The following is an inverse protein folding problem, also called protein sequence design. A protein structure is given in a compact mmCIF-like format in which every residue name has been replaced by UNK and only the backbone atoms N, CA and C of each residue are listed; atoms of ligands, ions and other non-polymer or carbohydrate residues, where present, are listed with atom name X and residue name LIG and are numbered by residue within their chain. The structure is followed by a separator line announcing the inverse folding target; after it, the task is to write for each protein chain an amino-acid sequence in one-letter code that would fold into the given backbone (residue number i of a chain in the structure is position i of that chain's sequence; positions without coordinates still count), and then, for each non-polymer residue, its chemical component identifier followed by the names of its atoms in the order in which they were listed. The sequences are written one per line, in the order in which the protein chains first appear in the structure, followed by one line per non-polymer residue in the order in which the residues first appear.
data_IF_027177650976
#
_entry.id   IF_027177650976
#
_cell.length_a   1.000
_cell.length_b   1.000
_cell.length_c   1.000
_cell.angle_alpha   90.00
_cell.angle_beta   90.00
_cell.angle_gamma   90.00
#
_symmetry.space_group_name_H-M   'P 1'
#
loop_
_entity.id
_entity.type
_entity.pdbx_description
1 polymer ?
#
# COMPACT_ATOMS: atom_id res chain seq x y z
N UNK A 1 37.39 -22.68 -20.23
CA UNK A 1 36.42 -21.64 -19.93
C UNK A 1 36.92 -20.82 -21.06
N UNK A 2 35.69 -20.43 -22.34
CA UNK A 2 35.71 -19.56 -22.73
C UNK A 2 35.37 -18.16 -22.43
N UNK A 3 36.15 -16.87 -22.42
CA UNK A 3 36.32 -16.10 -21.79
C UNK A 3 34.73 -15.13 -22.39
N UNK A 4 34.43 -15.64 -23.22
CA UNK A 4 32.90 -15.00 -23.76
C UNK A 4 31.86 -16.15 -23.01
N UNK A 5 31.84 -17.48 -23.04
CA UNK A 5 30.85 -18.02 -22.07
C UNK A 5 30.72 -17.54 -20.85
N UNK A 6 31.92 -17.21 -20.00
CA UNK A 6 31.71 -16.85 -18.59
C UNK A 6 31.12 -15.57 -18.40
N UNK A 7 31.16 -14.26 -19.74
CA UNK A 7 29.95 -13.35 -19.83
C UNK A 7 29.20 -13.32 -20.15
N UNK A 8 28.16 -14.35 -20.55
CA UNK A 8 27.26 -14.80 -21.05
C UNK A 8 25.94 -14.97 -19.68
N UNK A 9 27.19 -16.23 -18.71
CA UNK A 9 26.76 -16.66 -17.49
C UNK A 9 26.45 -15.78 -16.44
N UNK A 10 27.69 -14.99 -16.47
CA UNK A 10 27.24 -13.63 -15.73
C UNK A 10 26.17 -12.77 -15.97
N UNK A 11 25.67 -12.51 -16.97
CA UNK A 11 24.83 -11.84 -17.50
C UNK A 11 23.57 -11.90 -17.21
N UNK A 12 23.55 -13.59 -17.27
CA UNK A 12 22.45 -14.49 -17.48
C UNK A 12 21.83 -14.35 -15.18
N UNK A 13 22.92 -14.59 -14.91
CA UNK A 13 22.76 -13.86 -13.34
C UNK A 13 22.08 -12.71 -12.80
N UNK A 14 22.94 -11.92 -13.04
CA UNK A 14 23.17 -10.61 -12.71
C UNK A 14 21.64 -10.30 -13.75
N UNK A 15 20.97 -10.42 -14.89
CA UNK A 15 19.22 -10.80 -14.85
C UNK A 15 18.47 -11.13 -13.74
N UNK A 16 18.70 -12.89 -13.99
CA UNK A 16 17.69 -13.16 -12.31
C UNK A 16 17.70 -12.39 -11.16
N UNK A 17 18.86 -12.00 -10.67
CA UNK A 17 19.08 -11.41 -9.33
C UNK A 17 18.40 -10.24 -9.57
N UNK A 18 18.53 -8.74 -10.80
CA UNK A 18 17.74 -7.83 -11.03
C UNK A 18 15.92 -8.45 -10.79
N UNK A 19 15.77 -9.29 -11.40
CA UNK A 19 14.59 -10.13 -11.81
C UNK A 19 14.07 -10.19 -10.12
N UNK A 20 14.43 -11.16 -9.58
CA UNK A 20 14.32 -11.44 -8.23
C UNK A 20 14.08 -10.31 -7.18
N UNK A 21 15.16 -9.06 -7.13
CA UNK A 21 14.96 -7.93 -6.49
C UNK A 21 13.73 -7.25 -6.51
N UNK A 22 13.23 -7.22 -8.08
CA UNK A 22 12.57 -6.14 -8.46
C UNK A 22 10.96 -7.03 -8.05
N UNK A 23 10.93 -8.54 -7.47
CA UNK A 23 9.93 -9.03 -6.73
C UNK A 23 9.48 -8.97 -5.69
N UNK A 24 10.66 -8.68 -4.87
CA UNK A 24 10.47 -8.32 -3.64
C UNK A 24 10.28 -7.08 -3.18
N UNK A 25 10.62 -6.46 -4.05
CA UNK A 25 10.17 -5.02 -4.30
C UNK A 25 9.08 -4.30 -3.89
N UNK A 26 8.07 -5.31 -5.25
CA UNK A 26 7.07 -4.96 -4.87
C UNK A 26 5.70 -5.04 -4.37
N UNK A 27 6.46 -6.36 -3.45
CA UNK A 27 5.62 -6.97 -2.24
C UNK A 27 5.66 -6.11 -1.02
N UNK A 28 7.41 -5.87 -0.88
CA UNK A 28 7.56 -4.82 0.05
C UNK A 28 6.96 -3.36 0.14
N UNK A 29 6.75 -3.09 -0.98
CA UNK A 29 5.88 -1.70 -1.11
C UNK A 29 4.05 -1.74 -0.69
N UNK A 30 3.81 -2.64 -1.22
CA UNK A 30 2.54 -3.30 -0.01
C UNK A 30 2.65 -3.29 1.45
N UNK A 31 3.71 -4.28 1.53
CA UNK A 31 3.88 -4.02 3.41
C UNK A 31 3.63 -2.64 3.54
N UNK A 32 4.89 -2.16 3.08
CA UNK A 32 4.92 -0.51 3.19
C UNK A 32 3.43 0.57 3.71
N UNK A 33 2.89 0.03 2.30
CA UNK A 33 2.14 0.77 2.45
C UNK A 33 0.56 0.72 4.17
N UNK A 34 0.97 -0.68 4.09
CA UNK A 34 -0.17 -1.30 4.88
C UNK A 34 0.14 -0.83 6.32
N UNK A 35 1.67 -0.46 6.68
CA UNK A 35 2.40 -0.23 7.61
C UNK A 35 1.90 1.21 7.73
N UNK A 36 2.62 2.06 7.11
CA UNK A 36 2.14 3.58 6.89
C UNK A 36 0.42 3.37 7.28
N UNK A 37 -0.09 3.17 6.62
CA UNK A 37 -1.97 2.65 6.56
C UNK A 37 -2.23 2.52 8.22
N UNK A 38 -1.51 1.75 9.12
CA UNK A 38 -1.46 1.46 10.38
C UNK A 38 -1.03 2.55 11.13
N UNK A 39 0.16 3.16 11.17
CA UNK A 39 0.11 4.45 11.35
C UNK A 39 -0.41 5.42 11.15
N UNK A 40 -0.95 5.70 10.16
CA UNK A 40 -1.90 6.59 10.01
C UNK A 40 -3.40 6.54 10.71
N UNK A 41 -4.14 5.52 11.32
CA UNK A 41 -4.78 4.81 12.34
C UNK A 41 -4.89 5.50 13.63
N UNK A 42 -3.45 5.75 13.73
CA UNK A 42 -3.13 6.44 15.08
C UNK A 42 -3.67 7.57 15.58
N UNK A 43 -4.32 8.35 14.64
CA UNK A 43 -4.44 9.53 14.36
C UNK A 43 -6.00 9.53 14.80
N UNK A 44 -7.44 9.01 14.25
CA UNK A 44 -8.89 8.74 14.29
C UNK A 44 -8.68 8.27 15.66
N UNK A 45 -7.64 6.76 16.23
CA UNK A 45 -7.76 6.20 17.69
C UNK A 45 -7.36 7.56 18.29
N UNK A 46 -6.31 8.20 18.40
CA UNK A 46 -6.19 9.54 19.31
C UNK A 46 -7.52 10.00 19.63
N UNK A 47 -8.34 10.79 18.40
CA UNK A 47 -9.26 11.08 18.21
C UNK A 47 -10.55 10.47 19.01
N UNK A 48 -10.64 9.44 19.06
CA UNK A 48 -11.22 8.75 19.81
C UNK A 48 -11.38 8.08 21.14
N UNK A 49 -10.32 8.16 20.95
CA UNK A 49 -10.13 7.90 22.61
C UNK A 49 -10.22 9.41 23.82
N UNK A 50 -9.78 10.27 23.07
CA UNK A 50 -9.92 11.76 23.84
C UNK A 50 -11.82 11.99 23.84
N UNK A 51 -12.21 11.46 22.72
CA UNK A 51 -13.25 11.88 22.99
C UNK A 51 -14.34 10.68 24.01
N UNK A 52 -13.94 9.53 24.03
CA UNK A 52 -14.61 8.72 24.61
C UNK A 52 -14.16 8.78 26.49
N UNK A 53 -13.10 9.25 26.50
CA UNK A 53 -12.42 8.96 27.99
C UNK A 53 -12.23 10.13 28.71
N UNK A 54 -11.61 11.22 27.77
CA UNK A 54 -11.60 12.54 28.15
C UNK A 54 -12.68 13.77 28.52
N UNK A 55 -13.50 13.35 27.75
CA UNK A 55 -15.34 13.90 27.38
C UNK A 55 -14.95 14.93 26.89
N UNK A 56 -13.51 15.59 25.87
CA UNK A 56 -13.72 16.61 25.37
C UNK A 56 -14.50 16.57 24.16
N UNK A 57 -15.25 17.91 24.31
CA UNK A 57 -15.87 18.21 23.22
C UNK A 57 -15.86 18.42 21.61
N UNK A 58 -14.67 17.45 21.27
CA UNK A 58 -14.66 17.67 19.83
C UNK A 58 -15.99 17.42 19.34
N UNK A 59 -16.10 18.62 17.75
CA UNK A 59 -16.91 18.81 16.92
C UNK A 59 -18.00 17.87 16.85
N UNK A 60 -19.46 17.57 16.57
CA UNK A 60 -20.12 16.56 16.63
C UNK A 60 -20.43 16.22 15.12
N UNK A 61 -19.22 15.04 14.79
CA UNK A 61 -19.26 14.46 13.36
C UNK A 61 -18.84 12.93 13.43
N UNK A 62 -19.76 12.22 12.80
CA UNK A 62 -20.02 11.24 12.64
C UNK A 62 -19.07 10.13 12.18
N UNK A 63 -17.65 10.83 12.52
CA UNK A 63 -16.93 10.13 11.54
C UNK A 63 -15.32 9.58 11.76
N UNK A 64 -15.34 9.94 13.17
CA UNK A 64 -13.92 9.37 13.69
C UNK A 64 -13.94 7.73 13.95
N UNK A 65 -14.86 6.86 14.24
CA UNK A 65 -15.22 5.28 14.10
C UNK A 65 -15.12 5.10 13.02
N UNK A 66 -16.18 5.45 12.18
CA UNK A 66 -15.84 4.95 10.35
C UNK A 66 -14.44 5.43 9.68
N UNK A 67 -13.56 6.20 10.23
CA UNK A 67 -12.39 6.38 9.69
C UNK A 67 -11.56 5.47 10.17
N UNK A 68 -11.80 5.32 11.42
CA UNK A 68 -10.48 4.29 11.89
C UNK A 68 -10.98 2.90 12.14
N UNK A 69 -12.10 2.30 11.72
CA UNK A 69 -12.15 1.14 11.14
C UNK A 69 -11.98 0.89 9.30
N UNK A 70 -12.25 2.30 8.55
CA UNK A 70 -11.71 2.18 7.16
C UNK A 70 -10.19 1.83 6.98
N UNK A 71 -9.60 2.75 7.86
CA UNK A 71 -8.22 3.06 7.83
C UNK A 71 -7.49 1.50 8.44
N UNK A 72 -8.46 1.00 9.40
CA UNK A 72 -8.07 -0.13 10.36
C UNK A 72 -7.88 -1.44 9.08
N UNK A 73 -9.04 -1.27 8.09
CA UNK A 73 -9.44 -2.74 7.83
C UNK A 73 -8.66 -2.39 5.86
N UNK A 74 -8.29 -1.34 5.95
CA UNK A 74 -7.51 -0.77 4.65
C UNK A 74 -6.05 -1.88 5.23
N UNK A 75 -5.70 -1.12 6.23
CA UNK A 75 -4.52 -2.05 6.41
C UNK A 75 -4.25 -3.27 6.60
N UNK A 76 -5.15 -3.96 7.20
CA UNK A 76 -5.39 -5.17 7.44
C UNK A 76 -5.54 -5.92 5.92
N UNK A 77 -5.79 -5.20 4.86
CA UNK A 77 -6.41 -5.70 3.42
C UNK A 77 -4.59 -5.84 3.05
N UNK A 78 -4.25 -4.56 2.84
CA UNK A 78 -2.72 -4.51 2.48
C UNK A 78 -1.78 -5.01 3.10
N UNK A 79 -1.74 -5.62 4.55
CA UNK A 79 -0.75 -6.89 5.15
C UNK A 79 -1.20 -8.00 3.99
N UNK A 80 -2.81 -8.74 4.32
CA UNK A 80 -2.80 -9.70 3.18
C UNK A 80 -2.71 -9.60 1.64
N UNK A 81 -2.75 -9.12 1.31
CA UNK A 81 -2.14 -8.73 -0.06
C UNK A 81 -0.71 -8.80 -0.48
N UNK A 82 -0.10 -7.91 0.84
CA UNK A 82 1.58 -8.24 0.47
C UNK A 82 1.91 -9.42 1.19
N UNK A 83 0.98 -10.27 1.95
CA UNK A 83 1.31 -11.67 1.28
C UNK A 83 0.82 -13.03 0.21
N UNK A 84 -0.33 -12.23 -0.14
CA UNK A 84 -0.73 -12.84 -1.68
C UNK A 84 0.24 -12.60 -2.85
N UNK A 85 0.94 -11.32 -2.62
CA UNK A 85 1.63 -10.81 -3.83
C UNK A 85 2.66 -11.93 -3.90
N UNK A 86 2.99 -12.60 -3.03
CA UNK A 86 3.88 -14.00 -3.58
C UNK A 86 3.53 -14.77 -4.80
N UNK A 87 2.04 -15.22 -4.44
CA UNK A 87 1.37 -16.01 -5.29
C UNK A 87 1.41 -15.15 -6.62
N UNK A 88 0.61 -14.27 -6.73
CA UNK A 88 0.16 -13.37 -7.72
C UNK A 88 0.43 -11.94 -7.53
N UNK A 89 1.43 -11.15 -7.68
CA UNK A 89 1.96 -9.72 -7.41
C UNK A 89 1.10 -9.03 -8.61
N UNK A 90 0.72 -9.19 -9.78
CA UNK A 90 0.87 -8.32 -10.36
C UNK A 90 -1.04 -7.81 -10.02
N UNK A 91 -1.66 -9.02 -9.59
CA UNK A 91 -3.19 -9.17 -9.39
C UNK A 91 -3.21 -8.48 -7.80
N UNK A 92 -2.35 -8.73 -6.67
CA UNK A 92 -2.37 -8.22 -5.67
C UNK A 92 -2.20 -6.53 -5.65
N UNK A 93 -1.35 -6.45 -6.24
CA UNK A 93 -0.70 -4.61 -6.47
C UNK A 93 -2.09 -3.80 -7.06
N UNK A 94 -2.63 -4.66 -8.05
CA UNK A 94 -4.15 -3.73 -8.56
C UNK A 94 -5.02 -3.65 -7.41
N UNK A 95 -5.01 -4.98 -7.40
CA UNK A 95 -6.30 -5.18 -5.92
C UNK A 95 -6.16 -3.81 -4.88
N UNK A 96 -4.78 -3.78 -4.76
CA UNK A 96 -4.28 -2.83 -3.21
C UNK A 96 -4.69 -1.68 -3.72
N UNK A 97 -4.57 -0.83 -5.12
CA UNK A 97 -4.40 0.00 -6.11
C UNK A 97 -5.92 0.34 -6.14
N UNK A 98 -6.86 -0.52 -6.11
CA UNK A 98 -8.04 -0.11 -6.27
C UNK A 98 -8.76 -0.25 -4.91
N UNK A 99 -8.79 -0.73 -4.11
CA UNK A 99 -8.68 -0.57 -2.56
C UNK A 99 -8.59 0.36 -1.98
N UNK A 100 -6.96 1.08 -1.98
CA UNK A 100 -6.94 2.56 -1.74
C UNK A 100 -7.59 3.27 -2.09
N UNK A 101 -7.67 3.24 -3.51
CA UNK A 101 -9.05 4.47 -4.07
C UNK A 101 -10.11 4.41 -3.70
N UNK A 102 -10.63 3.80 -3.18
CA UNK A 102 -12.29 3.56 -3.01
C UNK A 102 -11.93 3.47 -1.53
N UNK A 103 -11.33 3.53 -0.72
CA UNK A 103 -11.55 3.69 0.89
C UNK A 103 -11.31 5.07 0.71
N UNK A 104 -10.49 5.83 0.39
CA UNK A 104 -9.89 7.11 0.12
C UNK A 104 -11.13 8.08 -0.55
N UNK A 105 -11.30 7.44 -1.35
CA UNK A 105 -12.29 8.43 -2.41
C UNK A 105 -13.88 8.00 -1.60
N UNK A 106 -13.94 7.20 -0.93
CA UNK A 106 -15.40 6.76 -0.36
C UNK A 106 -15.55 8.34 0.83
N UNK A 107 -14.24 8.00 1.72
CA UNK A 107 -13.70 8.52 3.24
C UNK A 107 -14.14 10.09 2.37
N UNK A 108 -13.44 10.36 1.39
CA UNK A 108 -13.43 11.96 0.70
C UNK A 108 -14.84 12.39 0.60
N UNK A 109 -15.68 11.75 -0.32
CA UNK A 109 -17.26 12.17 -0.49
C UNK A 109 -17.87 12.14 0.70
N UNK A 110 -17.94 11.46 1.49
CA UNK A 110 -18.51 11.63 3.13
C UNK A 110 -17.81 12.91 3.91
N UNK A 111 -16.48 13.07 3.92
CA UNK A 111 -15.63 14.04 4.31
C UNK A 111 -14.21 14.73 3.92
N UNK A 112 -14.44 15.86 3.22
CA UNK A 112 -13.72 16.33 1.93
C UNK A 112 -12.25 16.56 2.51
N UNK A 113 -12.08 16.94 4.18
CA UNK A 113 -11.29 17.46 4.88
C UNK A 113 -10.37 16.08 5.02
N UNK A 114 -10.78 15.06 4.90
CA UNK A 114 -10.15 14.02 4.87
C UNK A 114 -9.00 13.45 3.90
N UNK A 115 -9.19 14.16 2.88
CA UNK A 115 -8.58 13.91 1.57
C UNK A 115 -7.35 15.04 1.80
N UNK A 116 -7.52 16.25 1.91
CA UNK A 116 -6.46 16.76 2.46
C UNK A 116 -5.57 16.29 3.33
N UNK A 117 -6.01 16.18 4.23
CA UNK A 117 -5.27 15.66 5.98
C UNK A 117 -4.79 14.49 5.06
N UNK A 118 -3.21 14.75 5.60
CA UNK A 118 -2.29 13.63 4.32
C UNK A 118 -2.03 13.83 3.77
N UNK A 119 -2.75 14.71 2.48
CA UNK A 119 -2.54 14.09 1.19
C UNK A 119 -1.39 14.13 0.81
N UNK A 120 -0.41 14.16 1.52
CA UNK A 120 1.20 14.17 0.74
C UNK A 120 1.82 12.58 0.70
N UNK A 121 1.46 12.07 1.95
CA UNK A 121 1.53 10.67 2.72
C UNK A 121 0.56 9.59 1.53
N UNK A 122 -0.45 9.82 1.51
CA UNK A 122 -1.56 9.19 1.01
C UNK A 122 -0.73 9.08 -0.72
N UNK A 123 -0.55 10.11 -1.51
CA UNK A 123 -0.07 10.23 -3.15
C UNK A 123 0.92 9.57 -3.17
N UNK A 124 2.44 9.60 -2.47
CA UNK A 124 3.36 8.65 -2.13
C UNK A 124 2.96 7.18 -1.98
N UNK A 125 1.73 7.09 -1.31
CA UNK A 125 1.32 5.65 -1.40
C UNK A 125 0.64 5.03 -2.01
N UNK A 126 0.32 5.97 -2.94
CA UNK A 126 -0.43 5.90 -3.96
C UNK A 126 0.84 5.69 -5.25
N UNK A 127 1.61 6.58 -5.63
CA UNK A 127 2.99 6.58 -6.45
C UNK A 127 3.06 5.07 -6.08
N UNK A 128 3.81 4.82 -4.73
CA UNK A 128 4.33 3.40 -4.85
C UNK A 128 3.45 2.21 -5.05
N UNK A 129 2.46 1.55 -5.16
CA UNK A 129 1.29 1.13 -5.18
C UNK A 129 1.13 0.76 -6.52
N UNK A 130 1.01 2.30 -7.60
CA UNK A 130 1.37 2.36 -8.96
C UNK A 130 2.66 1.86 -9.54
N UNK A 131 3.79 1.78 -8.71
CA UNK A 131 5.13 1.31 -9.36
C UNK A 131 4.93 0.19 -8.97
N UNK A 132 4.53 -0.65 -7.98
CA UNK A 132 4.19 -1.82 -7.82
C UNK A 132 3.45 -2.47 -8.56
N UNK A 133 2.14 -2.39 -9.15
CA UNK A 133 1.43 -2.65 -10.36
C UNK A 133 2.12 -2.76 -11.51
N UNK A 134 2.68 -1.39 -12.23
CA UNK A 134 3.63 -1.22 -13.40
C UNK A 134 4.37 -2.56 -13.39
N UNK A 135 5.31 -2.68 -12.06
CA UNK A 135 6.34 -3.66 -12.18
C UNK A 135 5.76 -4.88 -12.41
N UNK A 136 4.52 -5.65 -11.92
CA UNK A 136 3.69 -6.52 -11.93
C UNK A 136 3.30 -6.89 -12.97
N UNK A 137 2.84 -5.71 -13.88
CA UNK A 137 2.11 -6.11 -15.33
C UNK A 137 3.28 -6.64 -16.14
N UNK A 138 4.44 -5.73 -16.36
CA UNK A 138 5.75 -5.93 -17.15
C UNK A 138 5.68 -7.16 -16.86
N UNK A 139 6.04 -7.69 -15.19
CA UNK A 139 5.96 -9.03 -15.71
C UNK A 139 5.41 -10.32 -15.75
N UNK A 140 3.82 -10.08 -15.94
CA UNK A 140 2.87 -10.85 -16.64
C UNK A 140 2.95 -11.05 -18.30
N UNK A 141 3.42 -9.50 -18.63
CA UNK A 141 3.39 -9.81 -20.57
C UNK A 141 4.54 -10.26 -20.88
N UNK A 142 5.85 -10.73 -19.84
CA UNK A 142 6.90 -10.93 -20.26
C UNK A 142 6.97 -13.03 -20.38
N UNK A 143 6.23 -13.15 -19.20
CA UNK A 143 5.40 -14.51 -19.53
C UNK A 143 4.55 -15.22 -20.57
#
# INVERSE_FOLDING_TARGET
MNTTEFLQDLRSAQRRAAQEQQILSGQDFILMAGLVQLVSALHPLFLLINQRVLGSATRPGLASEAQLVAELSLAGLLALLGWWAHYAPFRAAATAVAAFVLVHGGLGLLQPSSLLSGAIVKSLMLVGLLHAARTGYQRHRAL
#
